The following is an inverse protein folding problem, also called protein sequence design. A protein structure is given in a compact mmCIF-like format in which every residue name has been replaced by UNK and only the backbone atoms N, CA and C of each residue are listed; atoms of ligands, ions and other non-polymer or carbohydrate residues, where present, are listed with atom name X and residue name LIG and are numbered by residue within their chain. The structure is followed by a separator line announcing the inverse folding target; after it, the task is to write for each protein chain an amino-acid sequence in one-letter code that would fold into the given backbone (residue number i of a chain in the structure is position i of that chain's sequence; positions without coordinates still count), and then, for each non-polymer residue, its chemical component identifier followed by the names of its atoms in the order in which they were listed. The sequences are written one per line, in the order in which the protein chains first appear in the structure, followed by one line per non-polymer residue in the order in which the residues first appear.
data_IF_645785856432
#
_entry.id   IF_645785856432
#
_cell.length_a   1.000
_cell.length_b   1.000
_cell.length_c   1.000
_cell.angle_alpha   90.00
_cell.angle_beta   90.00
_cell.angle_gamma   90.00
#
_symmetry.space_group_name_H-M   'P 1'
#
loop_
_entity.id
_entity.type
_entity.pdbx_description
1 polymer ?
#
# COMPACT_ATOMS: atom_id res chain seq x y z
N UNK A 1 -19.37 29.58 -6.17
CA UNK A 1 -20.53 28.39 -5.86
C UNK A 1 -20.33 27.78 -7.29
N UNK A 2 -19.99 26.41 -6.87
CA UNK A 2 -19.51 25.35 -7.68
C UNK A 2 -19.10 25.15 -8.92
N UNK A 3 -17.97 24.63 -9.68
CA UNK A 3 -18.28 23.17 -10.62
C UNK A 3 -16.79 22.53 -10.40
N UNK A 4 -16.37 21.89 -9.42
CA UNK A 4 -15.12 21.00 -9.18
C UNK A 4 -15.62 19.14 -9.81
N UNK A 5 -16.57 19.68 -10.77
CA UNK A 5 -17.10 18.22 -11.19
C UNK A 5 -16.00 17.64 -11.96
N UNK A 6 -14.85 17.68 -11.85
CA UNK A 6 -13.90 16.55 -12.74
C UNK A 6 -13.20 15.62 -12.09
N UNK A 7 -13.77 15.15 -10.56
CA UNK A 7 -13.48 13.76 -9.99
C UNK A 7 -14.23 12.89 -10.37
N UNK A 8 -15.21 12.66 -10.38
CA UNK A 8 -16.90 11.74 -10.54
C UNK A 8 -16.84 10.88 -11.87
N UNK A 9 -16.04 11.07 -12.87
CA UNK A 9 -15.97 11.29 -14.22
C UNK A 9 -14.81 10.53 -14.56
N UNK A 10 -13.38 10.92 -13.55
CA UNK A 10 -12.15 9.73 -13.45
C UNK A 10 -12.38 8.49 -12.87
N UNK A 11 -13.14 8.23 -11.86
CA UNK A 11 -13.61 6.89 -11.19
C UNK A 11 -14.41 6.20 -12.09
N UNK A 12 -15.27 6.41 -12.90
CA UNK A 12 -16.16 5.65 -14.03
C UNK A 12 -14.98 4.93 -14.80
N UNK A 13 -14.11 5.37 -15.63
CA UNK A 13 -13.19 5.17 -16.41
C UNK A 13 -12.38 4.10 -15.91
N UNK A 14 -12.35 3.78 -14.54
CA UNK A 14 -11.44 2.62 -13.75
C UNK A 14 -12.19 1.58 -13.56
N UNK A 15 -13.64 1.35 -13.26
CA UNK A 15 -14.31 0.51 -13.33
C UNK A 15 -14.57 -0.34 -14.44
N UNK A 16 -13.77 0.03 -15.94
CA UNK A 16 -14.26 -0.52 -17.12
C UNK A 16 -13.11 -1.49 -17.72
N UNK A 17 -11.90 -1.69 -16.94
CA UNK A 17 -10.74 -2.47 -17.36
C UNK A 17 -10.40 -2.93 -16.39
N UNK A 18 -10.32 -4.24 -15.99
CA UNK A 18 -10.05 -5.82 -15.97
C UNK A 18 -10.71 -6.83 -15.04
N UNK A 19 -11.53 -7.12 -15.62
CA UNK A 19 -11.88 -8.88 -15.52
C UNK A 19 -10.25 -9.32 -15.64
N UNK A 20 -9.69 -9.42 -14.47
CA UNK A 20 -8.40 -10.40 -14.16
C UNK A 20 -8.63 -10.93 -13.33
N UNK A 21 -8.57 -12.58 -13.36
CA UNK A 21 -8.39 -13.48 -12.89
C UNK A 21 -6.53 -13.17 -12.33
N UNK A 22 -6.16 -12.19 -12.13
CA UNK A 22 -4.86 -11.80 -11.40
C UNK A 22 -4.36 -12.68 -10.25
N UNK A 23 -3.43 -13.43 -10.33
CA UNK A 23 -3.19 -14.00 -9.02
C UNK A 23 -3.05 -13.27 -7.83
N UNK A 24 -4.43 -13.11 -6.76
CA UNK A 24 -4.35 -12.19 -5.79
C UNK A 24 -3.23 -12.53 -4.66
N UNK A 25 -1.84 -11.41 -5.01
CA UNK A 25 -0.91 -12.02 -4.09
C UNK A 25 -1.39 -11.57 -2.75
N UNK A 26 -0.99 -12.33 -1.96
CA UNK A 26 -1.13 -12.46 -0.49
C UNK A 26 0.24 -11.93 0.30
N UNK A 27 0.06 -10.54 0.35
CA UNK A 27 1.34 -9.56 1.16
C UNK A 27 0.71 -10.21 2.77
N UNK A 28 2.17 -10.30 3.44
CA UNK A 28 2.60 -10.39 5.58
C UNK A 28 3.00 -9.27 5.78
N UNK A 29 1.99 -8.90 6.69
CA UNK A 29 2.44 -7.70 7.99
C UNK A 29 3.17 -7.82 8.74
N UNK A 30 4.23 -7.42 9.03
CA UNK A 30 4.34 -7.53 10.48
C UNK A 30 4.86 -6.30 11.37
N UNK A 31 5.27 -5.99 12.58
CA UNK A 31 5.91 -5.52 13.45
C UNK A 31 7.01 -5.63 13.73
N UNK A 32 8.01 -4.47 13.91
CA UNK A 32 9.44 -4.35 14.36
C UNK A 32 10.02 -3.73 15.51
N UNK A 33 10.35 -4.09 16.51
CA UNK A 33 11.34 -2.66 16.92
C UNK A 33 12.57 -2.07 16.86
N UNK A 34 12.51 -1.30 16.38
CA UNK A 34 14.23 -0.49 15.69
C UNK A 34 14.77 0.32 16.99
N UNK A 35 15.49 0.87 16.77
CA UNK A 35 16.30 1.65 17.84
C UNK A 35 15.35 2.90 18.71
N UNK A 36 15.87 2.72 19.91
CA UNK A 36 14.48 3.33 20.71
C UNK A 36 13.20 2.71 20.65
N UNK A 37 13.00 1.33 20.52
CA UNK A 37 11.83 0.90 20.99
C UNK A 37 10.71 1.50 20.17
N UNK A 38 11.19 1.86 18.80
CA UNK A 38 10.31 2.51 17.52
C UNK A 38 9.91 1.70 16.86
N UNK A 39 7.84 1.17 16.78
CA UNK A 39 7.83 0.77 15.79
C UNK A 39 7.82 0.64 14.60
N UNK A 40 8.04 -0.07 13.73
CA UNK A 40 8.27 -0.02 12.18
C UNK A 40 7.21 -1.35 11.41
N UNK A 41 6.17 -1.14 10.84
CA UNK A 41 6.01 -1.79 9.83
C UNK A 41 6.49 -2.53 9.04
N UNK A 42 6.24 -3.37 8.41
CA UNK A 42 7.11 -4.18 7.31
C UNK A 42 5.95 -5.11 6.87
N UNK A 43 6.12 -5.05 5.41
CA UNK A 43 5.15 -5.55 4.04
C UNK A 43 6.20 -6.09 3.30
N UNK A 44 5.89 -7.69 3.60
CA UNK A 44 6.25 -8.64 2.85
C UNK A 44 5.38 -9.45 1.75
N UNK A 45 6.24 -10.11 0.58
CA UNK A 45 5.13 -10.70 -0.30
C UNK A 45 5.21 -10.02 -1.35
N UNK A 46 5.58 -8.82 -1.52
CA UNK A 46 5.52 -8.52 -3.04
C UNK A 46 5.84 -9.00 -4.14
N UNK A 47 5.38 -9.26 -5.60
CA UNK A 47 6.11 -9.52 -6.91
C UNK A 47 5.85 -8.86 -7.83
N UNK A 48 6.07 -7.43 -7.22
CA UNK A 48 6.21 -6.64 -8.41
C UNK A 48 7.41 -6.10 -8.60
N UNK A 49 7.82 -5.54 -9.97
CA UNK A 49 9.01 -5.21 -10.20
C UNK A 49 9.47 -3.92 -8.98
N UNK A 50 11.18 -3.50 -8.93
CA UNK A 50 11.75 -2.85 -8.25
C UNK A 50 10.62 -0.94 -8.73
N UNK A 51 10.27 -0.79 -9.94
CA UNK A 51 9.96 0.36 -9.77
C UNK A 51 8.03 0.48 -9.58
N UNK A 52 7.44 -0.45 -9.77
CA UNK A 52 5.70 -0.75 -9.02
C UNK A 52 6.23 -0.56 -7.09
N UNK A 53 7.38 -1.28 -6.83
CA UNK A 53 7.14 -1.29 -5.51
C UNK A 53 7.30 -0.35 -4.97
N UNK A 54 8.52 0.79 -5.63
CA UNK A 54 8.77 2.32 -4.96
C UNK A 54 7.28 3.17 -5.52
N UNK A 55 6.70 2.98 -6.28
CA UNK A 55 4.98 3.64 -6.46
C UNK A 55 4.00 2.86 -5.17
N UNK A 56 4.31 1.69 -4.82
CA UNK A 56 3.58 1.79 -3.94
C UNK A 56 3.76 2.50 -2.50
N UNK A 57 5.18 1.88 -2.34
CA UNK A 57 5.46 2.16 -0.96
C UNK A 57 5.73 3.78 -1.27
N UNK A 58 5.47 5.16 -1.96
CA UNK A 58 4.98 6.38 -2.06
C UNK A 58 4.03 6.60 -1.83
N UNK A 59 2.92 5.80 -2.36
CA UNK A 59 1.66 5.98 -2.23
C UNK A 59 1.29 5.74 -0.68
N UNK A 60 1.69 4.64 -0.09
CA UNK A 60 1.53 4.23 1.37
C UNK A 60 1.93 5.20 2.59
N UNK A 61 3.17 5.94 1.99
CA UNK A 61 3.71 6.80 2.67
C UNK A 61 2.98 7.83 2.81
N UNK A 62 2.47 8.66 1.58
CA UNK A 62 1.60 9.45 1.37
C UNK A 62 0.21 9.58 2.16
N UNK A 63 -0.34 8.63 2.23
CA UNK A 63 -1.25 7.97 3.06
C UNK A 63 -1.61 7.70 4.12
N UNK A 64 -0.31 7.19 5.00
CA UNK A 64 -0.09 7.23 6.22
C UNK A 64 0.66 8.52 6.77
N UNK A 65 1.51 9.42 5.90
CA UNK A 65 2.09 10.70 6.91
C UNK A 65 3.36 9.94 7.11
N UNK A 66 3.69 9.19 7.00
CA UNK A 66 4.74 9.02 7.51
C UNK A 66 6.37 8.48 6.48
N UNK A 67 7.15 8.52 7.37
CA UNK A 67 8.95 7.96 6.75
C UNK A 67 8.41 6.57 6.31
N UNK A 68 9.40 6.09 5.52
CA UNK A 68 9.53 4.90 5.25
C UNK A 68 10.77 4.48 3.96
N UNK A 69 11.10 2.86 3.95
CA UNK A 69 11.91 2.97 3.14
C UNK A 69 11.73 1.41 2.02
N UNK A 70 12.41 1.09 0.90
CA UNK A 70 12.15 0.22 0.24
C UNK A 70 13.53 -0.76 0.04
N UNK A 71 12.91 -2.12 0.85
CA UNK A 71 14.67 -2.86 0.16
C UNK A 71 13.98 -4.24 0.02
N UNK A 72 14.84 -5.37 -0.22
CA UNK A 72 14.89 -6.82 -0.35
C UNK A 72 13.47 -7.27 -0.93
N UNK A 73 12.24 -6.33 -1.70
CA UNK A 73 11.26 -6.75 -1.80
C UNK A 73 10.02 -6.46 -0.82
N UNK A 74 10.47 -5.70 0.26
CA UNK A 74 9.69 -5.14 1.61
C UNK A 74 10.05 -3.92 1.60
N UNK A 75 8.69 -3.19 2.21
CA UNK A 75 8.06 -1.86 2.54
C UNK A 75 8.34 -2.17 4.07
N UNK A 76 9.08 -1.11 4.05
CA UNK A 76 9.19 -0.78 5.93
C UNK A 76 8.58 1.02 6.17
N UNK A 77 7.76 0.84 7.01
CA UNK A 77 7.05 2.10 7.29
C UNK A 77 7.45 2.09 8.73
N UNK A 78 7.47 3.51 8.95
CA UNK A 78 7.80 4.18 10.38
C UNK A 78 6.66 4.25 11.26
N UNK A 79 6.65 3.45 12.81
CA UNK A 79 5.22 3.82 13.16
C UNK A 79 4.39 2.43 13.34
N UNK A 80 3.62 2.25 14.00
CA UNK A 80 2.64 0.98 14.14
C UNK A 80 1.29 1.17 13.24
N UNK A 81 1.38 0.44 11.99
CA UNK A 81 0.15 0.84 11.45
C UNK A 81 -0.15 -0.52 10.89
N UNK A 82 -0.38 -1.29 11.86
CA UNK A 82 -0.89 -2.47 11.85
C UNK A 82 -2.75 -2.95 11.28
N UNK A 83 -3.57 -1.91 11.82
CA UNK A 83 -4.85 -1.48 11.92
C UNK A 83 -5.24 -0.75 10.25
N UNK A 84 -4.19 0.04 9.64
CA UNK A 84 -4.50 1.23 8.87
C UNK A 84 -3.86 0.31 6.96
N UNK A 85 -2.38 -0.24 6.94
CA UNK A 85 -2.36 -0.83 6.43
C UNK A 85 -2.42 -1.77 5.38
N UNK A 86 -3.50 -2.85 5.99
CA UNK A 86 -4.05 -4.17 5.62
C UNK A 86 -5.04 -3.20 4.54
N UNK A 87 -5.79 -2.22 5.55
CA UNK A 87 -7.30 -1.65 4.43
C UNK A 87 -6.69 -1.19 3.09
N UNK A 88 -5.63 -0.10 3.41
CA UNK A 88 -5.06 0.56 2.40
C UNK A 88 -4.39 -0.13 1.18
N UNK A 89 -4.27 -1.90 1.68
CA UNK A 89 -3.98 -2.25 0.70
C UNK A 89 -4.12 -3.33 0.13
N UNK A 90 -5.62 -3.55 0.34
CA UNK A 90 -6.73 -4.33 0.18
C UNK A 90 -7.86 -3.64 -0.92
N UNK A 91 -7.94 -2.10 -0.77
CA UNK A 91 -8.44 -1.03 -1.30
C UNK A 91 -7.83 -1.15 -3.05
N UNK A 92 -6.16 -1.35 -2.73
CA UNK A 92 -5.67 -1.57 -3.76
C UNK A 92 -5.61 -2.61 -4.41
N UNK A 93 -6.43 -3.69 -3.97
CA UNK A 93 -6.75 -5.20 -4.70
C UNK A 93 -5.63 -6.19 -4.48
N UNK A 94 -4.32 -5.82 -2.80
CA UNK A 94 -3.99 -6.82 -2.43
C UNK A 94 -4.70 -7.40 -1.67
N UNK A 95 -4.32 -9.27 -1.51
CA UNK A 95 -4.92 -9.46 -0.29
C UNK A 95 -3.82 -9.78 0.83
N UNK A 96 -3.79 -9.29 2.06
CA UNK A 96 -3.44 -9.21 3.59
C UNK A 96 -3.54 -10.60 4.46
N UNK A 97 -2.66 -11.04 4.46
CA UNK A 97 -2.72 -12.09 5.70
C UNK A 97 -2.59 -11.87 7.09
N UNK A 98 -3.34 -11.28 7.99
CA UNK A 98 -2.73 -11.08 9.31
C UNK A 98 -2.08 -12.66 10.34
#
# INVERSE_FOLDING_TARGET
MSNDDDLDDLLDELDSQGDLETSQQVLSIRTESRRYDKPVTIIEGFDLSKSELKSTASELKSSLGTGGTVGDNRIELQGDHRDRVPDLLRERGYDVRD
#
